data_IF_869980517921
#
_entry.id   IF_869980517921
#
_cell.length_a   1.000
_cell.length_b   1.000
_cell.length_c   1.000
_cell.angle_alpha   90.00
_cell.angle_beta   90.00
_cell.angle_gamma   90.00
#
_symmetry.space_group_name_H-M   'P 1'
#
loop_
_entity.id
_entity.type
_entity.pdbx_description
1 polymer ?
#
# COMPACT_ATOMS: atom_id res chain seq x y z
N UNK A 1 -1.52 -6.73 15.54
CA UNK A 1 -0.36 -6.80 15.36
C UNK A 1 0.29 -7.09 16.37
N UNK A 2 0.55 -8.70 16.40
CA UNK A 2 1.94 -9.25 17.94
C UNK A 2 3.25 -9.07 17.03
N UNK A 3 4.36 -9.67 17.71
CA UNK A 3 5.60 -10.24 17.50
C UNK A 3 5.87 -10.89 16.49
N UNK A 4 5.05 -11.82 16.56
CA UNK A 4 5.05 -13.15 15.39
C UNK A 4 4.42 -12.52 14.18
N UNK A 5 3.29 -11.53 14.31
CA UNK A 5 2.83 -11.60 12.73
C UNK A 5 3.57 -10.10 12.36
N UNK A 6 3.88 -9.18 13.46
CA UNK A 6 5.40 -8.36 12.74
C UNK A 6 6.64 -9.25 12.35
N UNK A 7 7.10 -10.13 12.50
CA UNK A 7 7.72 -10.29 12.00
C UNK A 7 7.59 -12.00 10.79
N UNK A 8 6.54 -12.23 10.61
CA UNK A 8 5.87 -12.50 8.98
C UNK A 8 5.63 -11.28 8.40
N UNK A 9 4.91 -10.48 8.80
CA UNK A 9 4.52 -8.88 7.75
C UNK A 9 5.79 -8.20 7.39
N UNK A 10 6.94 -8.24 8.28
CA UNK A 10 7.97 -7.32 8.19
C UNK A 10 8.84 -7.87 7.04
N UNK A 11 9.26 -9.36 7.05
CA UNK A 11 9.39 -9.62 5.86
C UNK A 11 9.00 -9.88 4.56
N UNK A 12 7.45 -9.75 4.80
CA UNK A 12 6.32 -9.79 3.04
C UNK A 12 6.53 -8.07 2.82
N UNK A 13 7.00 -7.11 3.96
CA UNK A 13 7.42 -5.51 3.07
C UNK A 13 8.73 -5.74 2.74
N UNK A 14 9.49 -6.50 3.24
CA UNK A 14 11.06 -6.25 2.38
C UNK A 14 10.73 -7.08 1.49
N UNK A 15 10.67 -8.31 1.50
CA UNK A 15 10.14 -8.30 -0.66
C UNK A 15 9.33 -7.48 -1.52
N UNK A 16 8.63 -7.03 -0.92
CA UNK A 16 7.67 -6.01 -2.06
C UNK A 16 8.43 -4.89 -2.01
N UNK A 17 9.32 -4.19 -1.04
CA UNK A 17 10.47 -3.25 -1.45
C UNK A 17 11.57 -4.02 -2.67
N UNK A 18 12.06 -5.11 -2.65
CA UNK A 18 12.90 -5.33 -3.65
C UNK A 18 11.97 -5.63 -4.46
N UNK A 19 10.74 -6.53 -4.69
CA UNK A 19 10.26 -6.72 -6.21
C UNK A 19 10.03 -5.31 -6.83
N UNK A 20 9.64 -3.94 -6.02
CA UNK A 20 9.22 -2.53 -6.47
C UNK A 20 10.59 -2.24 -6.85
N UNK A 21 11.77 -2.24 -6.72
CA UNK A 21 13.45 -1.89 -6.79
C UNK A 21 13.53 -2.34 -8.17
N UNK A 22 13.47 -3.51 -8.22
CA UNK A 22 13.34 -4.64 -9.33
C UNK A 22 12.69 -4.35 -10.72
N UNK A 23 11.44 -4.27 -10.76
CA UNK A 23 10.46 -3.57 -11.67
C UNK A 23 9.76 -2.50 -11.64
N UNK A 24 10.84 -1.69 -11.00
CA UNK A 24 10.54 -0.10 -11.61
C UNK A 24 10.56 0.94 -12.38
N UNK A 25 11.26 -0.27 -13.28
CA UNK A 25 11.43 0.67 -14.77
C UNK A 25 10.07 0.37 -15.73
N UNK A 26 9.15 -0.71 -15.13
CA UNK A 26 8.31 -1.39 -15.65
C UNK A 26 6.83 -0.11 -15.42
N UNK A 27 6.97 0.78 -14.42
CA UNK A 27 5.98 1.76 -13.89
C UNK A 27 5.96 3.01 -14.55
N UNK A 28 5.53 3.59 -15.03
CA UNK A 28 5.58 5.30 -15.44
C UNK A 28 6.11 6.39 -14.16
N UNK A 29 7.09 6.69 -14.26
CA UNK A 29 7.57 8.03 -13.89
C UNK A 29 6.64 8.78 -12.78
N UNK A 30 5.79 9.42 -13.97
CA UNK A 30 5.06 10.43 -13.36
C UNK A 30 3.43 9.48 -13.61
N UNK A 31 2.63 10.15 -12.56
CA UNK A 31 1.28 9.72 -12.51
C UNK A 31 0.81 10.12 -12.83
N UNK A 32 -0.47 9.18 -13.27
CA UNK A 32 -1.64 9.63 -14.53
C UNK A 32 -2.73 9.29 -13.72
N UNK A 33 -2.62 10.53 -12.58
CA UNK A 33 -3.87 11.04 -11.41
C UNK A 33 -4.53 12.75 -10.90
N UNK A 34 -5.09 13.13 -11.50
CA UNK A 34 -5.32 14.00 -11.03
C UNK A 34 -5.05 14.82 -9.41
N UNK A 35 -5.60 16.06 -9.17
CA UNK A 35 -5.37 16.52 -7.64
C UNK A 35 -6.48 16.58 -6.65
N UNK A 36 -6.29 15.59 -5.66
CA UNK A 36 -7.39 15.22 -4.76
C UNK A 36 -7.76 13.96 -5.18
N UNK A 37 -7.42 13.10 -6.54
CA UNK A 37 -7.66 11.96 -6.66
C UNK A 37 -7.78 10.71 -5.36
N UNK A 38 -6.82 10.56 -4.31
CA UNK A 38 -6.89 9.87 -3.16
C UNK A 38 -8.00 10.00 -2.12
N UNK A 39 -8.46 11.01 -1.66
CA UNK A 39 -9.71 11.88 -1.07
C UNK A 39 -10.85 11.06 -1.21
N UNK A 40 -11.53 10.53 -2.40
CA UNK A 40 -12.60 9.72 -2.67
C UNK A 40 -12.47 8.59 -2.40
N UNK A 41 -10.90 8.09 -2.74
CA UNK A 41 -10.61 6.80 -2.57
C UNK A 41 -10.58 6.05 -0.96
N UNK A 42 -10.96 6.89 -0.01
CA UNK A 42 -10.49 6.58 0.98
C UNK A 42 -11.84 7.03 2.14
N UNK A 43 -11.65 6.24 3.15
CA UNK A 43 -13.11 6.66 4.24
C UNK A 43 -13.18 8.01 4.81
N UNK A 44 -14.41 8.55 4.97
CA UNK A 44 -14.26 10.05 5.39
C UNK A 44 -13.69 9.99 6.84
N UNK A 45 -13.93 9.13 7.78
CA UNK A 45 -13.23 9.14 8.99
C UNK A 45 -12.72 7.58 9.18
N UNK A 46 -11.60 7.68 10.29
CA UNK A 46 -10.81 6.38 10.61
C UNK A 46 -12.04 5.40 10.79
N UNK A 47 -11.57 4.06 10.68
CA UNK A 47 -12.29 3.10 11.13
C UNK A 47 -11.55 3.01 12.61
N UNK A 48 -13.17 2.66 13.44
CA UNK A 48 -12.64 2.24 14.43
C UNK A 48 -12.12 1.04 15.35
N UNK A 49 -12.37 -0.09 14.22
CA UNK A 49 -11.18 -1.28 14.73
C UNK A 49 -10.12 -0.94 14.03
N UNK A 50 -8.96 -2.01 14.13
CA UNK A 50 -8.23 -2.34 12.71
C UNK A 50 -8.64 -3.13 11.70
N UNK A 51 -7.73 -2.88 10.79
CA UNK A 51 -8.17 -3.50 9.50
C UNK A 51 -6.87 -4.67 9.60
N UNK A 52 -7.87 -5.73 8.49
CA UNK A 52 -6.25 -6.56 8.54
C UNK A 52 -5.51 -6.42 7.81
N UNK A 53 -3.94 -6.66 7.92
CA UNK A 53 -3.12 -6.18 7.13
C UNK A 53 -3.03 -6.39 5.69
N UNK A 54 -3.46 -7.34 5.00
CA UNK A 54 -4.25 -7.78 3.65
C UNK A 54 -4.60 -6.62 3.06
N UNK A 55 -5.91 -6.25 3.73
CA UNK A 55 -6.77 -5.21 3.24
C UNK A 55 -5.82 -3.74 2.98
N UNK A 56 -5.13 -3.42 3.78
CA UNK A 56 -3.77 -2.38 3.98
C UNK A 56 -3.09 -2.50 2.64
N UNK A 57 -2.63 -3.38 2.32
CA UNK A 57 -1.42 -4.13 1.71
C UNK A 57 -2.38 -3.92 0.55
N UNK A 58 -3.23 -4.15 0.20
CA UNK A 58 -4.48 -4.37 -1.11
C UNK A 58 -4.56 -2.57 -1.58
N UNK A 59 -4.83 -1.91 -0.31
CA UNK A 59 -5.29 -0.14 -0.66
C UNK A 59 -3.80 0.34 -0.62
N UNK A 60 -2.33 -0.31 -0.62
CA UNK A 60 -1.23 0.57 -1.04
C UNK A 60 -0.80 0.26 -2.58
N UNK A 61 -1.29 -1.10 -3.13
CA UNK A 61 -1.28 -1.29 -4.82
C UNK A 61 -2.46 -0.88 -5.52
N UNK A 62 -3.57 -0.22 -4.82
CA UNK A 62 -4.50 -0.12 -5.66
C UNK A 62 -4.52 1.29 -5.43
N UNK A 63 -4.63 1.72 -4.60
CA UNK A 63 -4.78 3.60 -4.24
C UNK A 63 -3.72 4.12 -4.19
N UNK A 64 -2.11 3.43 -3.54
CA UNK A 64 -0.85 4.60 -3.53
C UNK A 64 -0.49 4.24 -4.93
N UNK A 65 -0.06 3.46 -4.90
CA UNK A 65 1.20 3.12 -6.86
C UNK A 65 0.53 3.63 -7.66
N UNK A 66 -0.82 4.07 -8.02
CA UNK A 66 -1.06 4.69 -9.31
C UNK A 66 -0.72 6.43 -9.28
N UNK A 67 -0.56 6.81 -8.01
CA UNK A 67 0.00 8.21 -7.84
C UNK A 67 1.41 9.02 -7.56
#
# INVERSE_FOLDING_TARGET
MDIEEFRVRGKEMVEYICDFMSNIHNRRVTPDVGPGYLRPMLPAEAPQDGESWDSIMSDVESKIMPG
#
